data_IF_291763881222
#
_entry.id   IF_291763881222
#
_cell.length_a   1.000
_cell.length_b   1.000
_cell.length_c   1.000
_cell.angle_alpha   90.00
_cell.angle_beta   90.00
_cell.angle_gamma   90.00
#
_symmetry.space_group_name_H-M   'P 1'
#
loop_
_entity.id
_entity.type
_entity.pdbx_description
1 polymer ?
#
# COMPACT_ATOMS: atom_id res chain seq x y z
N UNK A 1 -5.10 -2.74 -3.44
CA UNK A 1 -4.75 -1.31 -4.14
C UNK A 1 -4.13 -0.05 -3.19
N UNK A 2 -3.60 0.83 -3.45
CA UNK A 2 -3.09 2.23 -2.55
C UNK A 2 -4.60 2.79 -2.96
N UNK A 3 -5.33 3.72 -2.11
CA UNK A 3 -6.24 4.88 -2.48
C UNK A 3 -5.67 6.30 -1.77
N UNK A 4 -4.69 7.02 -2.16
CA UNK A 4 -4.36 7.84 -1.60
C UNK A 4 -5.03 9.28 -2.26
N UNK A 5 -5.49 9.27 -3.50
CA UNK A 5 -5.85 10.41 -3.89
C UNK A 5 -6.89 11.12 -3.32
N UNK A 6 -6.36 12.42 -3.09
CA UNK A 6 -7.29 13.44 -2.51
C UNK A 6 -6.43 13.52 -0.76
N UNK A 7 -5.57 12.59 -0.53
CA UNK A 7 -4.83 12.54 1.27
C UNK A 7 -3.64 13.39 0.88
N UNK A 8 -2.87 13.63 -0.37
CA UNK A 8 -1.78 14.09 -0.79
C UNK A 8 -1.26 15.25 0.03
N UNK A 9 -0.16 15.58 -0.05
CA UNK A 9 0.21 17.44 0.31
C UNK A 9 -0.72 17.72 -1.17
N UNK A 10 -0.88 19.09 -0.15
CA UNK A 10 -1.45 19.73 -1.38
C UNK A 10 -2.01 21.52 -0.75
N UNK A 11 -1.28 22.33 -1.61
CA UNK A 11 -1.01 23.80 -1.26
C UNK A 11 -2.70 24.38 -0.31
N UNK A 12 -3.47 23.90 -1.08
CA UNK A 12 -4.89 24.21 -0.78
C UNK A 12 -5.79 23.73 0.86
N UNK A 13 -4.75 22.23 1.33
CA UNK A 13 -4.73 21.62 2.35
C UNK A 13 -3.60 22.63 3.01
N UNK A 14 -3.18 23.62 2.87
CA UNK A 14 -2.62 24.41 3.81
C UNK A 14 -0.71 24.01 3.54
N UNK A 15 -0.73 22.92 3.36
CA UNK A 15 0.73 22.33 3.35
C UNK A 15 1.79 22.55 2.62
N UNK A 16 2.72 23.54 2.59
CA UNK A 16 3.37 24.65 1.57
C UNK A 16 3.72 24.14 0.53
N UNK A 17 3.51 22.90 -0.17
CA UNK A 17 3.97 22.32 -1.77
C UNK A 17 2.59 21.03 -1.86
N UNK A 18 2.55 21.06 -3.07
CA UNK A 18 1.89 19.80 -3.51
C UNK A 18 3.03 18.99 -3.82
N UNK A 19 2.29 17.29 -3.40
CA UNK A 19 3.36 16.40 -3.58
C UNK A 19 4.01 16.20 -4.08
N UNK A 20 5.54 16.05 -4.32
CA UNK A 20 6.59 15.49 -4.64
C UNK A 20 6.65 14.12 -4.82
N UNK A 21 5.94 13.36 -4.50
CA UNK A 21 6.41 11.65 -4.43
C UNK A 21 5.34 11.12 -5.69
N UNK A 22 5.86 9.75 -5.99
CA UNK A 22 4.81 8.92 -6.96
C UNK A 22 3.67 9.47 -7.52
N UNK A 23 4.09 10.38 -8.34
CA UNK A 23 3.39 10.64 -9.52
C UNK A 23 3.90 10.97 -10.53
N UNK A 24 3.58 11.00 -11.90
CA UNK A 24 4.20 10.14 -13.16
C UNK A 24 5.68 10.93 -13.82
N UNK A 25 5.94 12.33 -13.83
CA UNK A 25 7.26 13.15 -13.82
C UNK A 25 7.67 13.43 -12.37
N UNK A 26 7.73 12.67 -11.33
CA UNK A 26 8.36 13.11 -10.22
C UNK A 26 8.88 14.75 -9.95
N UNK A 27 9.63 15.22 -9.15
CA UNK A 27 9.70 16.37 -9.01
C UNK A 27 10.35 17.03 -10.05
N UNK A 28 9.80 17.78 -10.55
CA UNK A 28 10.34 19.26 -11.16
C UNK A 28 10.35 20.32 -10.87
N UNK A 29 11.45 20.86 -10.32
CA UNK A 29 11.92 21.46 -10.26
C UNK A 29 11.35 23.34 -9.74
N UNK A 30 10.22 22.84 -8.84
CA UNK A 30 9.40 23.51 -8.70
C UNK A 30 10.05 24.48 -7.13
N UNK A 31 9.94 25.31 -6.58
CA UNK A 31 10.39 25.64 -5.23
C UNK A 31 9.50 25.18 -4.50
N UNK A 32 9.52 24.90 -2.91
CA UNK A 32 8.96 24.76 -2.00
C UNK A 32 7.54 25.86 -1.66
N UNK A 33 6.95 26.33 -2.33
CA UNK A 33 5.79 26.99 -2.07
C UNK A 33 4.89 27.31 -3.45
N UNK A 34 4.99 26.27 -4.11
CA UNK A 34 4.16 26.51 -5.52
C UNK A 34 3.79 25.36 -5.79
N UNK A 35 2.29 25.53 -6.42
CA UNK A 35 1.29 24.66 -6.41
C UNK A 35 1.64 23.66 -7.82
N UNK A 36 1.55 22.62 -7.96
CA UNK A 36 2.20 21.77 -8.73
C UNK A 36 1.02 20.92 -9.64
N UNK A 37 0.47 21.82 -10.56
CA UNK A 37 -0.72 21.24 -11.17
C UNK A 37 -0.45 20.43 -11.95
N UNK A 38 0.24 20.03 -12.56
CA UNK A 38 0.01 18.31 -13.42
C UNK A 38 0.26 17.62 -11.99
N UNK A 39 0.87 17.51 -11.32
CA UNK A 39 1.11 16.56 -9.95
C UNK A 39 -0.15 16.31 -9.07
N UNK A 40 -1.44 17.62 -9.12
CA UNK A 40 -2.31 17.73 -8.50
C UNK A 40 -3.26 16.54 -9.49
N UNK A 41 -3.23 17.42 -10.61
CA UNK A 41 -4.13 16.65 -11.40
C UNK A 41 -3.79 14.85 -11.82
N UNK A 42 -2.73 14.51 -12.09
CA UNK A 42 -2.36 13.37 -12.08
C UNK A 42 -2.91 12.27 -10.49
N UNK A 43 -2.80 12.97 -9.52
CA UNK A 43 -3.69 12.38 -8.36
C UNK A 43 -5.22 12.58 -8.87
N UNK A 44 -5.70 13.98 -9.31
CA UNK A 44 -7.21 14.00 -9.71
C UNK A 44 -7.71 12.63 -10.50
N UNK A 45 -6.72 12.31 -11.72
CA UNK A 45 -7.03 11.38 -12.31
C UNK A 45 -7.10 10.31 -11.59
N UNK A 46 -6.61 9.62 -10.82
CA UNK A 46 -6.47 8.39 -9.88
C UNK A 46 -7.60 8.04 -9.22
N UNK A 47 -8.35 9.30 -8.29
CA UNK A 47 -9.78 9.59 -8.02
C UNK A 47 -10.69 9.32 -9.35
N UNK A 48 -11.02 10.20 -10.08
CA UNK A 48 -12.13 10.15 -11.44
C UNK A 48 -11.91 8.96 -11.98
N UNK A 49 -10.67 8.68 -12.55
CA UNK A 49 -10.54 7.66 -13.81
C UNK A 49 -9.88 6.03 -12.92
N UNK A 50 -8.46 5.92 -12.74
CA UNK A 50 -7.86 5.02 -12.28
C UNK A 50 -8.88 4.12 -11.55
N UNK A 51 -8.89 5.01 -10.06
CA UNK A 51 -9.59 3.89 -9.26
C UNK A 51 -11.22 2.63 -9.84
N UNK A 52 -11.18 3.59 -10.14
CA UNK A 52 -12.71 3.09 -10.75
C UNK A 52 -12.76 1.98 -12.41
N UNK A 53 -11.47 2.65 -12.82
CA UNK A 53 -11.00 0.99 -13.88
C UNK A 53 -10.49 0.10 -13.06
N UNK A 54 -9.90 0.19 -12.17
CA UNK A 54 -9.02 -1.06 -11.45
C UNK A 54 -10.12 -1.52 -10.83
N UNK A 55 -11.24 -0.99 -10.20
CA UNK A 55 -12.48 -1.66 -9.50
C UNK A 55 -13.50 -2.41 -10.65
N UNK A 56 -13.69 -2.03 -11.96
CA UNK A 56 -14.01 -2.79 -13.30
C UNK A 56 -13.05 -3.68 -13.64
N UNK A 57 -11.66 -3.67 -13.37
CA UNK A 57 -11.21 -5.20 -13.71
C UNK A 57 -11.15 -6.10 -12.59
N UNK A 58 -11.73 -5.73 -11.25
CA UNK A 58 -11.73 -6.29 -10.24
C UNK A 58 -13.00 -7.29 -10.36
N UNK A 59 -14.10 -6.55 -10.56
CA UNK A 59 -14.93 -6.95 -11.14
C UNK A 59 -15.70 -7.92 -12.50
N UNK A 60 -14.60 -7.70 -13.19
CA UNK A 60 -14.73 -8.68 -14.41
C UNK A 60 -14.17 -9.81 -14.13
N UNK A 61 -13.36 -10.18 -13.64
CA UNK A 61 -12.60 -11.25 -12.86
C UNK A 61 -13.39 -11.61 -12.02
N UNK A 62 -14.59 -11.21 -10.96
CA UNK A 62 -14.83 -11.76 -9.73
C UNK A 62 -14.11 -11.58 -8.62
N UNK A 63 -13.10 -10.73 -8.46
CA UNK A 63 -12.37 -10.76 -7.88
C UNK A 63 -12.17 -9.45 -6.69
N UNK A 64 -11.43 -9.92 -5.75
CA UNK A 64 -11.65 -8.85 -4.87
C UNK A 64 -10.62 -8.56 -4.08
N UNK A 65 -10.22 -7.54 -4.02
CA UNK A 65 -8.89 -6.66 -3.40
C UNK A 65 -9.11 -6.06 -1.86
N UNK A 66 -7.83 -5.75 -1.34
CA UNK A 66 -7.30 -5.09 -0.36
C UNK A 66 -7.16 -3.66 -0.41
N UNK A 67 -8.06 -2.19 0.02
CA UNK A 67 -7.72 -0.66 -0.17
C UNK A 67 -7.15 -0.38 0.78
N UNK A 68 -5.86 -0.18 0.46
CA UNK A 68 -5.27 0.54 1.45
C UNK A 68 -5.63 1.95 1.28
N UNK A 69 -6.54 2.49 2.29
CA UNK A 69 -6.93 3.28 2.02
C UNK A 69 -6.81 4.99 3.17
N UNK A 70 -6.35 5.82 2.64
CA UNK A 70 -6.38 7.01 3.39
C UNK A 70 -7.48 7.71 3.96
N UNK A 71 -7.70 7.82 4.60
CA UNK A 71 -8.92 7.96 5.11
C UNK A 71 -9.72 8.94 4.70
N UNK A 72 -9.08 10.73 4.77
CA UNK A 72 -9.59 11.53 4.12
C UNK A 72 -9.83 11.17 2.49
N UNK A 73 -9.09 10.50 1.59
CA UNK A 73 -9.57 10.53 0.58
C UNK A 73 -10.78 9.50 0.51
N UNK A 74 -11.03 8.52 1.26
CA UNK A 74 -12.20 8.30 1.10
C UNK A 74 -13.68 8.99 1.82
N UNK A 75 -13.43 10.16 2.97
CA UNK A 75 -14.24 11.21 2.99
C UNK A 75 -14.44 11.95 1.71
N UNK A 76 -13.28 12.49 1.32
CA UNK A 76 -13.68 13.21 -0.02
C UNK A 76 -14.13 12.41 -1.07
N UNK A 77 -14.07 10.78 -1.52
CA UNK A 77 -14.83 10.53 -2.66
C UNK A 77 -15.85 9.31 -1.73
N UNK A 78 -16.97 10.06 -1.19
CA UNK A 78 -17.76 9.12 -0.69
C UNK A 78 -18.69 7.63 -1.40
N UNK A 79 -19.01 8.52 -2.86
CA UNK A 79 -19.03 7.79 -4.33
C UNK A 79 -18.05 6.22 -4.36
N UNK A 80 -17.16 6.47 -4.25
CA UNK A 80 -15.87 5.40 -4.49
C UNK A 80 -16.17 4.67 -3.49
N UNK A 81 -16.05 5.08 -1.91
CA UNK A 81 -16.27 4.24 -0.81
C UNK A 81 -17.05 3.12 -0.49
N UNK A 82 -17.87 3.55 -0.67
CA UNK A 82 -19.54 2.91 -0.74
C UNK A 82 -19.41 1.98 -2.20
N UNK A 83 -19.01 2.10 -3.18
CA UNK A 83 -18.48 0.95 -3.97
C UNK A 83 -17.32 -0.05 -3.74
N UNK A 84 -16.10 0.59 -3.24
CA UNK A 84 -15.14 -0.18 -2.57
C UNK A 84 -16.33 -1.68 -1.59
N UNK A 85 -17.19 -1.19 -0.84
CA UNK A 85 -17.45 -1.59 0.27
C UNK A 85 -19.19 -2.65 -0.50
N UNK A 86 -19.86 -2.27 -1.18
CA UNK A 86 -20.58 -2.72 -2.28
C UNK A 86 -20.39 -3.99 -3.02
N UNK A 87 -19.08 -3.92 -3.29
CA UNK A 87 -18.04 -4.57 -4.48
C UNK A 87 -17.49 -5.15 -3.72
N UNK A 88 -17.60 -6.12 -2.09
CA UNK A 88 -16.78 -6.93 -1.22
C UNK A 88 -15.61 -6.75 -0.99
N UNK A 89 -14.96 -5.44 -1.44
CA UNK A 89 -13.06 -5.02 -1.13
C UNK A 89 -13.43 -5.00 0.41
N UNK A 90 -12.29 -4.87 0.51
CA UNK A 90 -12.06 -5.14 2.36
C UNK A 90 -10.89 -3.35 2.03
N UNK A 91 -11.39 -2.44 3.41
CA UNK A 91 -10.97 -1.21 3.28
C UNK A 91 -9.61 -1.43 4.83
N UNK A 92 -8.32 -1.72 4.35
CA UNK A 92 -6.93 -1.42 5.41
C UNK A 92 -6.74 -0.22 6.22
N UNK A 93 -6.73 0.24 6.74
CA UNK A 93 -6.14 1.71 7.25
C UNK A 93 -4.90 2.01 6.47
N UNK A 94 -4.79 3.06 5.96
CA UNK A 94 -3.69 3.75 5.22
C UNK A 94 -2.70 4.92 5.88
N UNK A 95 -3.17 5.51 6.95
CA UNK A 95 -3.35 6.84 7.81
C UNK A 95 -4.29 7.70 7.24
N UNK A 96 -4.53 9.19 7.96
CA UNK A 96 -5.25 9.80 7.91
C UNK A 96 -5.27 10.47 6.59
N UNK A 97 -3.95 11.21 6.62
CA UNK A 97 -3.35 11.63 5.29
C UNK A 97 -2.54 11.38 4.71
N UNK A 98 -1.78 11.33 3.71
CA UNK A 98 -0.96 10.50 2.86
C UNK A 98 0.42 11.45 3.31
N UNK A 99 0.66 11.66 4.04
CA UNK A 99 2.02 12.52 5.12
C UNK A 99 2.90 11.25 5.34
N UNK A 100 4.14 12.73 5.44
CA UNK A 100 5.36 11.72 6.49
C UNK A 100 5.17 12.36 7.19
N UNK A 101 5.22 11.62 8.53
CA UNK A 101 4.67 11.69 10.11
C UNK A 101 5.79 11.39 10.70
N UNK A 102 6.93 11.59 10.64
CA UNK A 102 8.22 11.07 10.91
C UNK A 102 8.45 11.95 11.82
N UNK A 103 8.37 13.43 12.28
CA UNK A 103 8.39 14.08 13.32
C UNK A 103 7.11 14.49 14.77
N UNK A 104 6.18 13.39 14.41
CA UNK A 104 4.86 13.16 15.60
C UNK A 104 5.40 12.75 16.87
N UNK A 105 5.24 13.25 17.69
CA UNK A 105 4.98 12.33 19.29
C UNK A 105 4.18 10.88 19.16
N UNK A 106 4.96 11.17 20.38
CA UNK A 106 4.39 9.80 20.31
C UNK A 106 2.51 9.42 20.79
N UNK A 107 2.58 10.80 21.32
CA UNK A 107 0.70 10.57 21.28
C UNK A 107 -0.33 11.14 20.16
N UNK A 108 1.11 12.26 19.73
CA UNK A 108 0.58 12.74 18.05
C UNK A 108 0.21 11.78 17.27
N UNK A 109 1.10 10.70 17.01
CA UNK A 109 1.00 9.25 16.07
C UNK A 109 -0.55 8.70 17.07
N UNK A 110 -0.34 8.41 18.13
CA UNK A 110 -1.85 7.26 18.71
C UNK A 110 -2.60 8.56 18.68
N UNK A 111 -2.84 9.91 18.56
CA UNK A 111 -4.20 10.67 18.09
C UNK A 111 -4.38 10.44 16.23
N UNK A 112 -3.30 10.14 15.81
CA UNK A 112 -3.47 9.79 14.05
C UNK A 112 -3.90 8.82 13.85
N UNK A 113 -3.78 7.53 14.63
CA UNK A 113 -4.13 6.20 14.26
C UNK A 113 -5.35 6.35 14.21
N UNK A 114 -5.75 6.92 15.44
CA UNK A 114 -7.07 6.73 16.50
C UNK A 114 -7.84 7.53 15.13
N UNK A 115 -7.71 9.00 14.99
CA UNK A 115 -8.38 9.42 13.68
C UNK A 115 -8.52 8.71 12.31
N UNK A 116 -7.79 8.11 11.74
CA UNK A 116 -7.72 7.32 11.07
C UNK A 116 -8.68 6.07 11.05
N UNK A 117 -8.49 5.24 11.62
CA UNK A 117 -9.43 4.63 11.65
C UNK A 117 -11.20 5.00 12.45
N UNK A 118 -11.37 5.71 13.08
CA UNK A 118 -12.50 6.34 12.90
C UNK A 118 -13.43 6.91 11.96
N UNK A 119 -12.44 7.83 11.55
CA UNK A 119 -12.71 8.15 10.01
C UNK A 119 -13.07 7.14 8.71
N UNK A 120 -12.18 5.81 8.50
CA UNK A 120 -12.51 5.05 7.96
C UNK A 120 -13.92 4.48 7.93
N UNK A 121 -13.86 4.03 9.32
CA UNK A 121 -15.12 3.79 9.52
C UNK A 121 -16.49 4.07 9.53
N UNK A 122 -16.26 6.12 9.82
CA UNK A 122 -17.29 6.85 9.39
C UNK A 122 -17.60 7.03 8.08
N UNK A 123 -16.54 6.93 7.31
CA UNK A 123 -16.81 6.67 5.93
C UNK A 123 -17.76 5.51 5.24
N UNK A 124 -16.89 4.58 5.80
CA UNK A 124 -17.10 3.16 5.13
C UNK A 124 -18.40 2.24 5.47
N UNK A 125 -18.71 2.11 7.05
CA UNK A 125 -19.19 2.02 7.60
C UNK A 125 -18.59 0.27 8.27
N UNK A 126 -17.73 0.15 7.71
CA UNK A 126 -16.56 -1.08 8.27
C UNK A 126 -15.10 -0.56 9.10
N UNK A 127 -14.65 -1.00 10.61
CA UNK A 127 -14.01 -0.72 11.03
C UNK A 127 -12.44 -1.23 10.60
N UNK A 128 -11.30 -0.82 9.69
CA UNK A 128 -10.08 -1.62 9.47
C UNK A 128 -9.52 -2.91 10.09
N UNK A 129 -9.86 -4.00 9.82
CA UNK A 129 -9.07 -4.97 10.32
C UNK A 129 -7.82 -5.21 10.52
N UNK A 130 -6.99 -4.09 9.49
CA UNK A 130 -5.65 -4.79 8.87
C UNK A 130 -4.91 -2.97 8.70
N UNK A 131 -3.46 -2.67 8.63
CA UNK A 131 -3.27 -1.48 8.39
C UNK A 131 -1.82 -2.06 7.52
N UNK A 132 -1.55 -1.08 7.00
CA UNK A 132 -0.31 -0.62 5.91
C UNK A 132 -0.11 1.02 6.09
N UNK A 133 0.86 1.51 6.60
CA UNK A 133 0.77 3.07 6.91
C UNK A 133 1.57 3.78 6.62
N UNK A 134 2.81 2.96 6.06
CA UNK A 134 3.92 3.31 4.94
C UNK A 134 4.52 4.22 5.24
N UNK A 135 4.35 5.28 6.37
CA UNK A 135 5.15 6.44 6.11
C UNK A 135 5.11 7.19 7.67
N UNK A 136 4.77 5.98 8.15
CA UNK A 136 4.66 6.07 9.80
C UNK A 136 5.96 6.87 10.63
N UNK A 137 6.05 6.61 12.26
CA UNK A 137 6.94 6.95 12.69
C UNK A 137 7.59 5.87 13.03
N UNK A 138 8.77 5.86 13.79
CA UNK A 138 9.85 4.44 13.81
C UNK A 138 8.66 3.76 15.40
N UNK A 139 7.31 4.50 15.92
CA UNK A 139 6.67 4.00 16.93
C UNK A 139 5.20 3.25 16.06
N UNK A 140 4.85 3.91 15.07
CA UNK A 140 3.81 3.54 14.38
C UNK A 140 3.52 2.17 14.35
N UNK A 141 4.28 1.22 13.80
CA UNK A 141 4.19 -0.16 13.80
C UNK A 141 4.05 -1.21 15.17
N UNK A 142 4.36 -0.81 16.12
CA UNK A 142 4.02 -0.84 17.73
C UNK A 142 2.90 -0.40 18.19
N UNK A 143 2.48 0.88 17.65
CA UNK A 143 1.08 1.44 18.36
C UNK A 143 -0.25 0.80 17.64
N UNK A 144 0.35 0.42 16.55
CA UNK A 144 -1.06 0.03 15.24
C UNK A 144 -1.74 -1.00 16.86
N UNK A 145 -1.18 -1.94 16.98
CA UNK A 145 -2.06 -2.96 17.77
C UNK A 145 -2.70 -2.93 19.09
N UNK A 146 -1.85 -1.85 19.58
CA UNK A 146 -2.42 -1.05 20.81
C UNK A 146 -3.38 -0.75 20.78
N UNK A 147 -3.22 0.47 19.52
CA UNK A 147 -4.41 1.19 19.41
C UNK A 147 -5.82 0.52 18.98
N UNK A 148 -5.51 -0.38 17.70
CA UNK A 148 -6.74 -1.38 17.81
C UNK A 148 -7.81 -1.33 18.90
N UNK A 149 -6.93 -2.06 20.01
CA UNK A 149 -7.44 -3.09 21.97
C UNK A 149 -7.31 -1.84 22.63
N UNK A 150 -7.16 -0.07 22.48
CA UNK A 150 -7.28 0.64 23.11
C UNK A 150 -9.23 1.23 22.34
N UNK A 151 -9.04 1.09 21.16
CA UNK A 151 -10.49 1.25 20.31
C UNK A 151 -11.52 0.57 20.87
N UNK A 152 -11.48 -0.73 21.31
CA UNK A 152 -11.94 -1.83 21.40
C UNK A 152 -12.55 -2.99 20.52
N UNK A 153 -11.19 -3.55 19.43
CA UNK A 153 -11.37 -4.20 18.31
C UNK A 153 -10.03 -4.78 18.36
N UNK A 154 -9.94 -5.79 17.63
CA UNK A 154 -9.05 -6.78 16.97
C UNK A 154 -8.51 -6.54 15.66
N UNK A 155 -7.35 -6.40 15.67
CA UNK A 155 -6.46 -6.04 14.49
C UNK A 155 -5.80 -7.45 14.27
N UNK A 156 -6.38 -7.84 13.15
CA UNK A 156 -6.46 -9.10 12.70
C UNK A 156 -4.68 -9.54 11.83
N UNK A 157 -4.20 -8.01 11.42
CA UNK A 157 -2.85 -8.37 10.86
C UNK A 157 -2.35 -7.11 10.53
N UNK A 158 -0.80 -6.60 10.92
CA UNK A 158 -0.21 -5.80 10.02
C UNK A 158 0.48 -6.13 8.98
N UNK A 159 0.79 -5.03 7.73
CA UNK A 159 1.38 -5.15 6.42
C UNK A 159 2.60 -4.34 7.03
N UNK A 160 3.34 -3.85 8.07
CA UNK A 160 4.40 -3.00 8.08
C UNK A 160 5.43 -3.47 7.90
N UNK A 161 5.41 -4.54 7.13
CA UNK A 161 6.66 -5.35 6.32
C UNK A 161 7.25 -5.95 4.95
N UNK A 162 8.27 -5.97 4.80
CA UNK A 162 8.49 -6.19 3.30
C UNK A 162 9.55 -7.42 3.34
N UNK A 163 9.72 -8.61 4.22
CA UNK A 163 10.73 -9.19 4.60
C UNK A 163 10.66 -10.56 4.63
N UNK A 164 9.08 -10.81 3.62
CA UNK A 164 8.95 -12.36 3.69
C UNK A 164 8.29 -12.42 2.37
N UNK A 165 7.64 -13.66 1.87
CA UNK A 165 6.84 -14.04 0.84
C UNK A 165 5.77 -15.07 1.30
N UNK A 166 5.46 -15.01 2.93
CA UNK A 166 4.55 -15.95 3.61
C UNK A 166 4.57 -15.02 4.73
N UNK A 167 2.99 -15.21 4.99
CA UNK A 167 2.04 -14.41 6.36
C UNK A 167 3.14 -15.22 7.42
N UNK A 168 3.70 -14.44 8.22
CA UNK A 168 4.55 -15.26 10.07
C UNK A 168 3.78 -14.39 11.15
N UNK A 169 4.36 -15.07 12.57
CA UNK A 169 4.20 -14.56 13.80
C UNK A 169 4.64 -13.63 14.74
N UNK A 170 4.48 -12.51 14.75
CA UNK A 170 5.18 -11.76 15.77
C UNK A 170 5.21 -11.76 16.88
N UNK A 171 5.87 -12.15 18.11
CA UNK A 171 5.62 -11.57 19.51
C UNK A 171 5.40 -10.52 19.95
N UNK A 172 4.46 -9.85 20.86
CA UNK A 172 3.99 -8.27 21.66
C UNK A 172 5.37 -8.49 22.26
N UNK A 173 6.02 -7.35 22.58
CA UNK A 173 7.16 -7.08 23.35
C UNK A 173 6.57 -7.20 25.06
N UNK A 174 5.10 -6.93 25.00
CA UNK A 174 4.26 -6.62 26.45
C UNK A 174 3.51 -7.47 26.73
N UNK A 175 3.62 -8.90 25.87
CA UNK A 175 2.42 -9.93 26.21
C UNK A 175 3.63 -10.56 26.88
N UNK A 176 4.91 -10.70 27.13
CA UNK A 176 6.15 -11.00 27.81
C UNK A 176 5.95 -12.22 29.00
N UNK A 177 5.46 -11.42 29.87
CA UNK A 177 5.15 -11.95 30.99
C UNK A 177 3.30 -12.45 31.36
N UNK A 178 2.85 -12.67 30.44
CA UNK A 178 1.47 -13.13 30.22
C UNK A 178 1.52 -14.75 30.08
N UNK A 179 0.37 -15.11 30.62
CA UNK A 179 0.40 -16.73 30.57
C UNK A 179 0.10 -16.96 28.82
N UNK A 180 0.70 -18.10 28.11
CA UNK A 180 0.69 -18.75 27.18
C UNK A 180 -0.53 -18.70 26.31
N UNK A 181 -1.24 -18.65 26.74
CA UNK A 181 -3.40 -18.98 26.77
C UNK A 181 -3.41 -17.57 26.40
N UNK A 182 -3.28 -16.17 27.38
CA UNK A 182 -3.59 -15.04 27.04
C UNK A 182 -2.82 -14.11 26.12
N UNK A 183 -1.76 -14.68 25.32
CA UNK A 183 -1.01 -14.31 24.47
C UNK A 183 -1.66 -14.35 23.03
N UNK A 184 -1.50 -13.52 22.07
CA UNK A 184 -2.05 -13.07 21.05
C UNK A 184 -1.46 -13.03 19.59
N UNK A 185 0.25 -12.65 20.22
CA UNK A 185 1.07 -12.34 19.22
C UNK A 185 0.14 -10.76 17.96
N UNK A 186 1.03 -10.85 17.02
CA UNK A 186 0.43 -10.31 15.45
C UNK A 186 0.96 -11.02 14.76
N UNK A 187 0.11 -11.26 14.04
CA UNK A 187 0.43 -11.58 12.23
C UNK A 187 0.52 -10.65 11.21
N UNK A 188 1.52 -10.62 10.80
CA UNK A 188 2.40 -10.31 9.76
C UNK A 188 1.82 -10.84 8.38
N UNK A 189 1.39 -9.45 7.56
CA UNK A 189 1.10 -10.15 6.24
C UNK A 189 1.91 -9.23 5.12
N UNK A 190 3.04 -9.34 4.86
CA UNK A 190 4.06 -8.62 4.19
C UNK A 190 3.82 -8.12 2.63
N UNK A 191 4.28 -6.55 2.84
CA UNK A 191 3.80 -5.93 1.52
C UNK A 191 4.96 -5.90 0.81
N UNK A 192 4.93 -6.74 -0.16
CA UNK A 192 6.32 -6.37 -1.12
C UNK A 192 5.99 -5.44 -1.88
N UNK A 193 7.05 -4.46 -2.48
CA UNK A 193 7.50 -3.68 -3.30
C UNK A 193 7.84 -4.14 -4.55
N UNK A 194 8.37 -5.60 -4.88
CA UNK A 194 8.88 -6.06 -5.78
C UNK A 194 8.09 -5.83 -7.19
N UNK A 195 6.79 -6.38 -6.57
CA UNK A 195 5.73 -6.27 -8.31
C UNK A 195 5.08 -4.90 -8.18
N UNK A 196 5.32 -4.09 -7.87
CA UNK A 196 5.11 -2.60 -7.80
C UNK A 196 5.29 -1.98 -8.68
N UNK A 197 4.47 -0.93 -9.92
CA UNK A 197 5.21 -0.61 -11.44
C UNK A 197 6.16 0.45 -11.02
N UNK A 198 6.01 0.90 -9.84
CA UNK A 198 7.18 1.93 -10.17
C UNK A 198 8.73 1.23 -9.88
N UNK A 199 8.90 0.39 -9.12
CA UNK A 199 9.72 0.05 -8.47
C UNK A 199 10.35 -1.35 -9.84
N UNK A 200 9.39 -2.06 -10.54
CA UNK A 200 9.71 -2.94 -11.58
C UNK A 200 10.48 -1.76 -12.56
N UNK A 201 10.47 -0.40 -12.53
CA UNK A 201 10.79 0.28 -13.74
C UNK A 201 11.53 1.04 -12.76
N UNK A 202 11.75 1.41 -11.59
CA UNK A 202 12.63 2.17 -10.99
C UNK A 202 14.02 1.31 -11.48
N UNK A 203 14.42 0.58 -12.34
CA UNK A 203 15.73 0.26 -12.70
C UNK A 203 16.14 1.54 -13.01
N UNK A 204 16.77 2.20 -12.31
CA UNK A 204 18.36 2.98 -12.04
C UNK A 204 18.45 2.50 -13.45
N UNK A 205 18.45 2.82 -14.64
CA UNK A 205 19.44 2.93 -15.58
C UNK A 205 20.42 4.25 -14.90
N UNK A 206 21.25 4.06 -14.35
CA UNK A 206 22.39 4.60 -13.60
C UNK A 206 23.34 5.12 -14.71
N UNK A 207 22.99 5.75 -15.44
CA UNK A 207 23.41 6.99 -16.57
C UNK A 207 23.75 8.20 -15.30
N UNK A 208 25.09 8.20 -14.81
CA UNK A 208 25.74 9.19 -14.85
C UNK A 208 26.15 10.25 -15.49
N UNK A 209 25.39 10.91 -16.12
CA UNK A 209 25.28 12.05 -16.61
C UNK A 209 25.90 13.09 -15.68
N UNK A 210 27.06 12.65 -15.50
CA UNK A 210 28.49 14.03 -14.83
C UNK A 210 28.31 15.07 -16.31
N UNK A 211 26.82 16.06 -16.26
CA UNK A 211 27.01 17.33 -16.86
C UNK A 211 28.47 17.94 -16.25
N UNK A 212 29.45 17.62 -16.89
CA UNK A 212 31.16 18.59 -16.18
C UNK A 212 30.62 20.23 -16.62
N UNK A 213 30.08 20.56 -17.42
CA UNK A 213 29.30 22.12 -17.45
C UNK A 213 28.52 22.78 -16.37
N UNK A 214 28.09 22.29 -15.81
CA UNK A 214 27.64 22.83 -14.23
C UNK A 214 27.99 22.62 -12.86
N UNK A 215 28.60 23.83 -12.40
CA UNK A 215 29.43 23.88 -11.15
C UNK A 215 28.75 22.96 -9.57
N UNK A 216 30.05 21.88 -10.11
CA UNK A 216 29.87 20.88 -8.84
C UNK A 216 29.59 21.61 -7.33
N UNK A 217 28.12 21.32 -7.22
CA UNK A 217 27.82 21.94 -6.24
C UNK A 217 27.38 21.03 -5.10
N UNK A 218 27.73 19.59 -5.79
CA UNK A 218 27.54 18.04 -4.47
C UNK A 218 25.85 17.82 -4.29
N UNK A 219 25.14 18.19 -5.37
CA UNK A 219 23.76 17.72 -5.38
C UNK A 219 23.58 16.79 -6.17
N UNK A 220 23.06 15.85 -5.77
CA UNK A 220 23.02 14.70 -6.96
C UNK A 220 21.23 15.30 -7.70
N UNK A 221 21.67 15.31 -8.80
CA UNK A 221 21.13 15.38 -9.90
C UNK A 221 20.13 14.11 -9.98
N UNK A 222 19.07 13.64 -9.51
CA UNK A 222 18.75 12.68 -10.34
C UNK A 222 17.41 13.10 -11.19
N UNK A 223 17.94 12.63 -12.71
CA UNK A 223 17.01 12.87 -13.62
C UNK A 223 16.39 11.47 -13.68
N UNK A 224 14.79 11.80 -13.86
CA UNK A 224 13.79 10.52 -13.52
C UNK A 224 13.78 10.22 -15.11
N UNK A 225 15.25 9.21 -15.46
CA UNK A 225 14.74 8.94 -16.90
C UNK A 225 13.52 8.21 -16.15
N UNK A 226 12.15 8.24 -16.78
CA UNK A 226 10.93 7.89 -17.15
C UNK A 226 11.15 6.84 -18.35
N UNK A 227 11.42 5.96 -18.25
CA UNK A 227 11.06 4.84 -19.27
C UNK A 227 9.51 4.26 -19.23
N UNK A 228 9.34 5.46 -19.81
CA UNK A 228 7.45 5.19 -20.65
C UNK A 228 7.85 3.90 -20.87
N UNK A 229 8.18 2.32 -20.77
CA UNK A 229 8.25 1.43 -21.54
C UNK A 229 7.41 0.71 -20.83
N UNK A 230 5.85 0.58 -21.66
CA UNK A 230 5.29 -0.38 -22.32
C UNK A 230 4.49 -1.16 -20.59
N UNK A 231 3.19 -1.07 -20.62
CA UNK A 231 2.61 -2.19 -20.06
C UNK A 231 3.20 -3.33 -20.09
N UNK A 232 3.41 -3.73 -21.12
CA UNK A 232 4.51 -4.98 -21.69
C UNK A 232 5.44 -5.77 -20.65
N UNK A 233 6.12 -4.75 -20.47
CA UNK A 233 7.61 -4.69 -19.60
C UNK A 233 7.31 -5.38 -18.18
N UNK A 234 5.82 -4.82 -17.61
CA UNK A 234 5.17 -4.39 -16.38
C UNK A 234 4.63 -5.95 -16.48
N UNK A 235 3.81 -6.14 -17.61
CA UNK A 235 3.06 -8.03 -17.26
C UNK A 235 3.89 -8.62 -17.25
N UNK A 236 4.94 -8.31 -18.20
CA UNK A 236 6.38 -10.03 -18.30
C UNK A 236 6.50 -9.95 -16.82
N UNK A 237 6.86 -8.87 -16.07
CA UNK A 237 7.76 -9.09 -14.73
C UNK A 237 6.73 -9.89 -13.46
N UNK A 238 5.55 -9.16 -13.79
CA UNK A 238 4.55 -9.60 -12.61
C UNK A 238 4.06 -11.34 -13.18
N UNK A 239 4.16 -11.80 -14.62
CA UNK A 239 4.30 -12.91 -14.83
C UNK A 239 5.80 -13.79 -14.47
N UNK A 240 6.87 -13.07 -14.45
CA UNK A 240 8.03 -13.81 -14.12
C UNK A 240 8.25 -14.14 -12.42
N UNK A 241 7.55 -12.91 -11.68
CA UNK A 241 7.54 -13.28 -10.48
C UNK A 241 6.67 -14.11 -9.87
N UNK A 242 5.34 -14.18 -10.28
CA UNK A 242 4.26 -14.76 -9.87
C UNK A 242 5.37 -16.37 -10.11
N UNK A 243 5.73 -16.86 -11.62
CA UNK A 243 6.16 -18.10 -11.91
C UNK A 243 6.78 -18.26 -10.80
N UNK A 244 7.95 -17.42 -10.51
CA UNK A 244 8.72 -18.27 -9.42
C UNK A 244 8.11 -18.37 -8.27
N UNK A 245 7.19 -17.69 -7.77
CA UNK A 245 6.58 -18.01 -6.23
C UNK A 245 5.79 -19.39 -6.50
N UNK A 246 5.10 -19.28 -7.81
CA UNK A 246 4.00 -20.54 -8.20
C UNK A 246 4.72 -21.94 -7.86
N UNK A 247 6.04 -21.47 -8.71
CA UNK A 247 7.08 -23.20 -8.83
C UNK A 247 7.64 -23.97 -7.24
N UNK A 248 7.86 -22.65 -6.19
CA UNK A 248 8.06 -22.63 -4.96
C UNK A 248 7.02 -23.25 -4.20
N UNK A 249 6.07 -22.83 -4.64
CA UNK A 249 4.75 -23.48 -3.50
C UNK A 249 4.58 -22.89 -2.53
N UNK A 250 3.24 -22.65 -2.06
CA UNK A 250 2.65 -22.37 -0.62
C UNK A 250 3.59 -20.72 -0.31
N UNK A 251 3.13 -19.43 -1.67
CA UNK A 251 3.75 -18.65 -1.20
C UNK A 251 2.63 -17.32 -1.44
N UNK A 252 2.98 -16.27 -1.15
CA UNK A 252 2.15 -15.40 -1.32
C UNK A 252 3.00 -14.15 -2.29
N UNK A 253 2.13 -13.79 -3.32
CA UNK A 253 2.44 -12.57 -4.20
C UNK A 253 1.88 -11.53 -3.83
N UNK A 254 2.35 -10.25 -3.73
CA UNK A 254 1.20 -8.90 -3.68
C UNK A 254 1.63 -7.80 -5.04
N UNK A 255 0.24 -7.80 -5.53
CA UNK A 255 0.38 -6.48 -6.63
C UNK A 255 0.09 -5.43 -6.17
N UNK A 256 1.01 -4.24 -5.66
CA UNK A 256 0.71 -3.06 -5.44
C UNK A 256 0.60 -2.33 -6.38
N UNK A 257 -1.07 -1.68 -6.19
CA UNK A 257 -1.69 -0.48 -7.36
C UNK A 257 -1.90 0.59 -6.58
N UNK A 258 -1.45 1.42 -7.50
CA UNK A 258 -1.61 3.07 -6.79
C UNK A 258 -2.64 3.50 -8.21
N UNK A 259 -3.91 3.96 -7.82
CA UNK A 259 -4.96 3.75 -8.80
C UNK A 259 -4.54 5.31 -9.55
N UNK A 260 -3.60 6.31 -9.66
CA UNK A 260 -3.39 7.17 -10.33
C UNK A 260 -2.23 6.84 -11.50
N UNK A 261 -1.71 6.04 -11.18
CA UNK A 261 -0.32 5.10 -11.93
C UNK A 261 -0.51 3.85 -12.87
N UNK A 262 -1.45 2.92 -11.90
CA UNK A 262 -1.45 1.39 -12.54
C UNK A 262 -2.84 1.57 -13.11
N UNK A 263 -4.11 2.95 -12.93
CA UNK A 263 -5.46 2.70 -13.32
C UNK A 263 -5.24 3.18 -14.79
N UNK A 264 -3.95 3.71 -15.10
CA UNK A 264 -3.64 4.22 -16.63
C UNK A 264 -4.06 3.40 -17.67
N UNK A 265 -4.51 3.64 -18.84
CA UNK A 265 -4.97 2.66 -20.03
C UNK A 265 -4.42 1.22 -20.38
N UNK A 266 -3.05 1.95 -20.77
CA UNK A 266 -2.30 0.94 -21.10
C UNK A 266 -1.79 0.24 -20.32
N UNK A 267 -1.52 0.69 -18.80
CA UNK A 267 -1.43 -0.44 -17.73
C UNK A 267 -2.30 -0.71 -17.36
N UNK A 268 -3.48 -0.83 -16.64
CA UNK A 268 -4.70 -1.68 -16.88
C UNK A 268 -4.53 -2.62 -17.50
N UNK A 269 -4.52 -2.55 -19.22
CA UNK A 269 -4.40 -3.11 -19.83
C UNK A 269 -3.37 -4.67 -19.58
N UNK A 270 -2.52 -4.43 -19.05
CA UNK A 270 -1.12 -5.21 -19.14
C UNK A 270 -1.67 -5.72 -17.56
N UNK A 271 -2.28 -5.31 -16.74
CA UNK A 271 -2.67 -5.60 -15.27
C UNK A 271 -3.83 -6.80 -15.54
N UNK A 272 -4.59 -6.15 -16.81
CA UNK A 272 -5.86 -7.06 -17.33
C UNK A 272 -5.23 -8.55 -17.72
N UNK A 273 -4.15 -8.54 -18.52
CA UNK A 273 -3.61 -9.75 -19.42
C UNK A 273 -2.99 -10.28 -18.08
N UNK A 274 -2.12 -10.10 -16.91
CA UNK A 274 -1.70 -10.93 -16.12
C UNK A 274 -2.83 -10.89 -15.51
N UNK A 275 -3.62 -10.56 -14.76
CA UNK A 275 -5.42 -11.27 -13.99
C UNK A 275 -5.74 -12.33 -15.10
N UNK A 276 -5.70 -12.13 -16.24
CA UNK A 276 -5.85 -13.41 -17.60
C UNK A 276 -5.39 -14.49 -17.26
N UNK A 277 -3.86 -14.26 -17.29
CA UNK A 277 -2.59 -15.32 -17.17
C UNK A 277 -3.06 -15.97 -15.67
N UNK A 278 -2.71 -15.71 -14.74
CA UNK A 278 -3.21 -16.18 -13.37
C UNK A 278 -4.51 -17.18 -13.23
N UNK A 279 -5.79 -16.26 -13.55
CA UNK A 279 -7.24 -17.26 -13.56
C UNK A 279 -6.70 -18.31 -14.64
N UNK A 280 -6.14 -18.65 -15.60
CA UNK A 280 -5.72 -19.97 -15.89
C UNK A 280 -4.69 -21.07 -15.52
N UNK A 281 -4.31 -20.33 -14.19
CA UNK A 281 -3.44 -21.56 -12.99
C UNK A 281 -4.23 -21.95 -11.90
N UNK A 282 -4.24 -23.81 -11.94
CA UNK A 282 -4.45 -24.30 -10.91
C UNK A 282 -3.96 -23.78 -9.14
N UNK A 283 -5.02 -23.90 -8.32
CA UNK A 283 -4.57 -23.76 -6.72
C UNK A 283 -3.99 -22.12 -6.39
N UNK A 284 -4.25 -21.26 -7.08
CA UNK A 284 -4.27 -20.04 -7.19
C UNK A 284 -5.13 -19.23 -6.50
N UNK A 285 -5.36 -18.45 -4.99
CA UNK A 285 -6.52 -17.88 -4.44
C UNK A 285 -6.45 -16.49 -4.72
N UNK A 286 -6.89 -16.18 -5.37
CA UNK A 286 -6.50 -14.26 -5.50
C UNK A 286 -7.65 -13.70 -4.47
N UNK A 287 -6.80 -13.22 -3.72
CA UNK A 287 -8.34 -12.57 -2.16
C UNK A 287 -7.71 -11.32 -1.48
N UNK A 288 -8.41 -10.91 -0.55
CA UNK A 288 -8.08 -9.79 0.46
C UNK A 288 -7.00 -10.27 1.22
N UNK A 289 -6.48 -9.39 2.02
CA UNK A 289 -5.63 -9.92 3.26
C UNK A 289 -6.12 -10.25 4.27
N UNK A 290 -7.31 -9.92 4.30
CA UNK A 290 -8.08 -10.18 5.22
C UNK A 290 -8.75 -11.36 5.56
N UNK A 291 -8.72 -12.09 4.16
CA UNK A 291 -8.89 -13.52 4.20
C UNK A 291 -7.84 -14.20 4.14
N UNK A 292 -6.86 -14.21 3.57
CA UNK A 292 -5.41 -14.48 3.66
C UNK A 292 -5.07 -14.50 5.33
N UNK A 293 -5.31 -13.28 6.09
CA UNK A 293 -4.96 -13.55 7.24
C UNK A 293 -6.11 -14.37 8.72
N UNK A 294 -7.03 -14.13 8.40
CA UNK A 294 -8.04 -15.16 8.70
C UNK A 294 -8.02 -16.79 8.49
N UNK A 295 -7.46 -17.11 6.62
CA UNK A 295 -6.69 -18.30 6.78
C UNK A 295 -5.86 -18.91 7.48
N UNK A 296 -4.54 -17.80 7.67
CA UNK A 296 -3.43 -18.33 8.33
C UNK A 296 -3.49 -17.80 9.87
N UNK A 297 -4.78 -17.43 10.41
CA UNK A 297 -5.02 -17.36 11.59
C UNK A 297 -4.82 -18.80 12.56
N UNK A 298 -6.09 -19.48 11.46
CA UNK A 298 -7.13 -20.61 11.87
C UNK A 298 -6.10 -21.48 11.48
N UNK A 299 -5.36 -21.66 10.40
CA UNK A 299 -4.70 -23.05 10.20
C UNK A 299 -3.04 -23.27 10.96
N UNK A 300 -2.44 -22.15 10.85
CA UNK A 300 -1.36 -21.57 11.96
C UNK A 300 -1.51 -20.63 13.32
N UNK A 301 -2.14 -21.14 14.28
CA UNK A 301 -2.66 -20.51 15.52
C UNK A 301 -1.58 -19.69 15.82
N UNK A 302 -1.24 -19.08 16.70
CA UNK A 302 -0.37 -18.20 17.08
C UNK A 302 0.36 -18.82 18.32
N UNK A 303 1.79 -19.17 18.35
CA UNK A 303 2.50 -19.58 19.64
C UNK A 303 4.04 -19.18 19.54
N UNK A 304 3.43 -18.43 20.69
CA UNK A 304 4.96 -18.18 21.75
C UNK A 304 6.41 -17.86 21.59
N UNK A 305 7.23 -17.60 20.71
CA UNK A 305 8.71 -17.79 20.54
C UNK A 305 8.65 -18.67 18.89
N UNK A 306 7.78 -18.90 18.40
CA UNK A 306 7.40 -19.47 17.22
C UNK A 306 7.79 -18.47 16.03
N UNK A 307 8.99 -18.41 15.50
CA UNK A 307 9.68 -17.61 14.86
C UNK A 307 9.12 -18.17 13.53
N UNK A 308 8.11 -18.03 12.78
CA UNK A 308 7.50 -18.95 11.49
C UNK A 308 8.52 -18.53 10.53
N UNK A 309 9.45 -18.50 10.04
CA UNK A 309 10.20 -18.00 8.98
C UNK A 309 11.59 -18.50 9.58
N UNK A 310 12.28 -19.27 9.17
CA UNK A 310 13.68 -19.54 9.48
C UNK A 310 14.63 -18.59 9.40
N UNK A 311 15.24 -18.13 10.27
CA UNK A 311 16.52 -17.97 10.83
C UNK A 311 17.35 -18.36 11.93
#
# INVERSE_FOLDING_TARGET
MNYEEGGERNVLDGDGTSEPYLWEKGPSGGGKEHRHLNGEQDFEYGSRCGAWRINRLMKEFGWKMTIWAVAVAMERNPTFAKACIRDGHEIGAHGYRWLDIWDYSFEDDKAYIKKTCQALEAATGEFPVGAYFGRGTPNTASLLPIMWKEMGHKMLYSSEVYNDDVPYWRDLPWEKDLPENEKEGLLMVPYNYDCKFQTAFAVRTGFLETDSSKGNDGKFHMSPGFVSSAGAVYEQYLKDAFDCLYREGGKMMTVPLHSRITGKPGRSESLRNFMKYISEKEGVWVTTRRDIAQHYRSTFPYKSGSRSGGR
#
